data_IF_627652491778
#
_entry.id   IF_627652491778
#
_cell.length_a   1.000
_cell.length_b   1.000
_cell.length_c   1.000
_cell.angle_alpha   90.00
_cell.angle_beta   90.00
_cell.angle_gamma   90.00
#
_symmetry.space_group_name_H-M   'P 1'
#
loop_
_entity.id
_entity.type
_entity.pdbx_description
1 polymer ?
#
# COMPACT_ATOMS: atom_id res chain seq x y z
N UNK A 1 12.85 -3.03 3.64
CA UNK A 1 11.38 -2.99 2.44
C UNK A 1 10.22 -1.93 3.25
N UNK A 2 9.79 -1.52 2.65
CA UNK A 2 8.47 -0.96 3.29
C UNK A 2 6.85 -1.60 2.70
N UNK A 3 5.96 -1.51 3.97
CA UNK A 3 4.78 -1.88 3.17
C UNK A 3 4.22 -1.16 2.62
N UNK A 4 3.40 -0.99 1.63
CA UNK A 4 2.83 0.55 0.71
C UNK A 4 1.68 0.58 0.76
N UNK A 5 1.16 -0.38 2.26
CA UNK A 5 -0.56 0.08 2.50
C UNK A 5 -1.21 -0.73 0.91
N UNK A 6 -0.95 -1.40 0.32
CA UNK A 6 -1.68 -2.41 -0.55
C UNK A 6 -1.32 -3.77 -0.78
N UNK A 7 -1.95 -4.62 -0.25
CA UNK A 7 -2.33 -6.27 -0.24
C UNK A 7 -3.46 -6.49 -0.67
N UNK A 8 -3.34 -7.70 -0.80
CA UNK A 8 -4.66 -8.91 -1.37
C UNK A 8 -5.24 -10.06 0.24
N UNK A 9 -6.37 -9.81 0.59
CA UNK A 9 -6.09 -10.41 2.08
C UNK A 9 -7.59 -11.43 1.62
N UNK A 10 -6.89 -12.62 2.21
CA UNK A 10 -8.39 -13.78 2.18
C UNK A 10 -8.94 -13.45 3.83
N UNK A 11 -10.10 -13.29 3.79
CA UNK A 11 -11.18 -12.96 5.04
C UNK A 11 -11.00 -13.92 5.98
N UNK A 12 -10.43 -15.16 5.91
CA UNK A 12 -9.82 -16.27 6.91
C UNK A 12 -8.82 -15.75 7.90
N UNK A 13 -7.73 -14.89 6.95
CA UNK A 13 -6.53 -14.27 7.77
C UNK A 13 -7.24 -13.39 9.40
N UNK A 14 -8.37 -13.30 9.10
CA UNK A 14 -9.07 -12.43 10.60
C UNK A 14 -10.12 -13.53 11.06
N UNK A 15 -9.89 -14.44 11.29
CA UNK A 15 -10.93 -15.19 11.66
C UNK A 15 -10.52 -15.71 13.11
N UNK A 16 -9.18 -15.61 13.61
CA UNK A 16 -8.78 -15.79 14.95
C UNK A 16 -8.85 -14.90 15.44
N UNK A 17 -9.61 -12.91 15.12
CA UNK A 17 -8.88 -12.44 15.72
C UNK A 17 -10.20 -11.72 16.18
N UNK A 18 -9.97 -11.50 17.82
CA UNK A 18 -11.60 -10.67 18.24
C UNK A 18 -12.09 -9.02 17.78
N UNK A 19 -13.45 -9.52 17.32
CA UNK A 19 -13.74 -7.85 16.74
C UNK A 19 -13.13 -6.39 17.60
N UNK A 20 -13.26 -6.04 17.07
CA UNK A 20 -12.49 -4.81 17.79
C UNK A 20 -11.20 -3.66 16.69
N UNK A 21 -10.82 -2.86 17.32
CA UNK A 21 -9.72 -2.03 16.66
C UNK A 21 -8.39 -2.83 17.06
N UNK A 22 -7.49 -3.12 16.26
CA UNK A 22 -6.16 -3.78 15.88
C UNK A 22 -5.41 -3.38 14.93
N UNK A 23 -4.05 -3.30 15.37
CA UNK A 23 -2.75 -3.03 13.91
C UNK A 23 -2.98 -3.96 13.17
N UNK A 24 -3.15 -3.91 12.25
CA UNK A 24 -2.77 -5.06 10.85
C UNK A 24 -1.24 -4.98 10.74
N UNK A 25 -0.22 -4.49 11.09
CA UNK A 25 0.71 -5.46 10.97
C UNK A 25 0.86 -6.62 12.02
N UNK A 26 0.37 -6.52 12.96
CA UNK A 26 -0.03 -7.53 14.14
C UNK A 26 -0.30 -8.91 13.61
N UNK A 27 -1.12 -8.28 12.66
CA UNK A 27 -1.83 -9.50 11.92
C UNK A 27 -1.07 -10.66 11.14
N UNK A 28 0.06 -9.21 10.05
CA UNK A 28 0.22 -9.60 8.90
C UNK A 28 1.77 -10.78 9.75
N UNK A 29 2.07 -10.00 10.84
CA UNK A 29 3.64 -10.45 11.32
C UNK A 29 3.25 -11.88 11.50
N UNK A 30 2.04 -12.21 12.53
CA UNK A 30 1.38 -13.45 12.57
C UNK A 30 1.47 -14.49 11.63
N UNK A 31 1.56 -14.23 11.14
CA UNK A 31 0.82 -15.09 9.43
C UNK A 31 2.17 -14.80 8.24
N UNK A 32 3.25 -13.74 8.50
CA UNK A 32 4.46 -14.26 7.96
C UNK A 32 5.39 -15.25 8.64
N UNK A 33 5.02 -15.33 10.35
CA UNK A 33 6.00 -16.02 11.04
C UNK A 33 5.26 -17.72 10.93
N UNK A 34 4.18 -17.83 9.67
CA UNK A 34 3.33 -19.72 9.64
C UNK A 34 4.01 -19.60 8.03
N UNK A 35 4.42 -18.27 7.17
CA UNK A 35 4.75 -18.44 6.26
C UNK A 35 3.81 -18.31 5.55
N UNK A 36 2.41 -17.58 5.52
CA UNK A 36 1.25 -17.43 4.97
C UNK A 36 1.24 -16.50 4.17
N UNK A 37 2.33 -15.65 4.32
CA UNK A 37 2.08 -14.08 3.36
C UNK A 37 3.25 -14.08 2.05
N UNK A 38 3.44 -13.85 1.43
CA UNK A 38 3.75 -13.55 -0.27
C UNK A 38 3.72 -12.07 0.18
N UNK A 39 5.04 -11.44 -0.77
CA UNK A 39 5.30 -10.20 -1.24
C UNK A 39 5.73 -9.51 -2.28
N UNK A 40 5.52 -9.08 -2.99
CA UNK A 40 6.68 -8.21 -4.24
C UNK A 40 7.10 -7.13 -3.60
N UNK A 41 8.46 -6.89 -4.69
CA UNK A 41 9.04 -5.54 -4.45
C UNK A 41 8.87 -4.62 -5.67
N UNK A 42 7.45 -4.04 -5.70
CA UNK A 42 7.35 -2.93 -6.25
C UNK A 42 8.46 -1.75 -6.20
N UNK A 43 8.94 -1.32 -7.85
CA UNK A 43 10.17 -0.63 -8.05
C UNK A 43 9.64 0.37 -8.80
N UNK A 44 8.67 0.66 -9.27
CA UNK A 44 7.84 1.78 -9.66
C UNK A 44 7.58 3.24 -8.55
N UNK A 45 6.80 4.16 -9.11
CA UNK A 45 7.40 5.68 -7.93
C UNK A 45 5.84 5.44 -7.10
N UNK A 46 5.86 5.80 -5.67
CA UNK A 46 4.95 5.13 -4.45
C UNK A 46 5.55 6.28 -3.58
N UNK A 47 4.74 6.69 -2.93
CA UNK A 47 4.31 7.73 -2.24
C UNK A 47 3.23 7.71 -1.00
N UNK A 48 3.58 7.72 0.41
CA UNK A 48 2.80 8.36 1.06
C UNK A 48 2.42 9.24 1.61
N UNK A 49 0.90 9.73 1.49
CA UNK A 49 0.92 10.96 1.63
C UNK A 49 0.22 11.69 2.55
N UNK A 50 1.01 11.45 4.04
CA UNK A 50 0.08 11.43 5.34
C UNK A 50 0.18 13.79 5.74
N UNK A 51 0.47 13.97 5.17
CA UNK A 51 0.50 15.51 5.48
C UNK A 51 -0.13 16.01 3.95
N UNK A 52 -0.21 17.78 4.15
CA UNK A 52 -0.80 18.28 3.46
C UNK A 52 0.57 19.17 2.41
N UNK A 53 1.68 19.01 2.99
CA UNK A 53 2.89 19.30 2.35
C UNK A 53 3.74 18.20 1.05
N UNK A 54 3.34 17.05 1.14
CA UNK A 54 3.52 16.12 0.59
C UNK A 54 2.55 16.11 -0.20
N UNK A 55 1.07 16.14 -0.40
CA UNK A 55 0.08 16.33 -1.19
C UNK A 55 0.68 17.31 -2.36
N UNK A 56 0.67 18.55 -1.88
CA UNK A 56 1.39 19.98 -2.62
C UNK A 56 2.31 19.38 -3.28
N UNK A 57 3.94 19.13 -2.96
CA UNK A 57 4.65 18.58 -3.88
C UNK A 57 4.13 17.42 -4.96
N UNK A 58 3.26 16.02 -4.74
CA UNK A 58 2.69 15.72 -5.27
C UNK A 58 2.37 15.81 -6.33
N UNK A 59 0.88 17.32 -6.49
CA UNK A 59 0.62 17.79 -7.39
C UNK A 59 1.05 18.37 -8.06
N UNK A 60 2.41 19.03 -8.04
CA UNK A 60 3.28 20.04 -8.75
C UNK A 60 4.24 19.21 -10.10
N UNK A 61 4.42 17.74 -9.38
CA UNK A 61 5.21 16.56 -9.99
C UNK A 61 4.45 16.45 -11.27
N UNK A 62 2.71 15.71 -10.44
CA UNK A 62 2.28 15.57 -11.50
C UNK A 62 1.51 16.14 -13.20
N UNK A 63 1.77 17.90 -12.24
CA UNK A 63 0.75 18.91 -13.34
C UNK A 63 2.24 19.03 -14.44
N UNK A 64 3.37 18.72 -14.08
CA UNK A 64 4.30 18.64 -15.10
C UNK A 64 4.10 17.14 -16.10
N UNK A 65 3.54 15.97 -15.88
CA UNK A 65 3.59 14.79 -16.24
C UNK A 65 2.32 14.96 -17.27
N UNK A 66 1.33 15.51 -16.80
CA UNK A 66 0.01 15.49 -17.73
C UNK A 66 -0.55 16.37 -18.60
N UNK A 67 0.82 17.54 -19.25
CA UNK A 67 0.89 17.63 -20.16
C UNK A 67 1.51 17.22 -21.82
N UNK A 68 1.90 16.05 -21.31
CA UNK A 68 2.50 14.88 -22.19
C UNK A 68 1.50 13.21 -22.59
N UNK A 69 0.34 13.68 -22.67
CA UNK A 69 -0.38 12.23 -22.72
C UNK A 69 0.19 11.25 -23.30
N UNK A 70 0.93 10.28 -22.79
CA UNK A 70 0.78 8.67 -23.18
C UNK A 70 -0.36 8.40 -22.27
N UNK A 71 -1.76 8.00 -23.32
CA UNK A 71 -2.72 6.81 -23.09
C UNK A 71 -1.87 5.77 -22.73
N UNK A 72 -2.11 5.00 -21.73
CA UNK A 72 -1.72 3.59 -21.58
C UNK A 72 -3.12 2.75 -21.97
N UNK A 73 -3.06 2.24 -22.87
CA UNK A 73 -4.65 1.61 -23.38
C UNK A 73 -4.91 0.27 -22.78
N UNK A 74 -6.13 0.14 -22.08
CA UNK A 74 -6.50 -1.28 -20.94
C UNK A 74 -6.69 -2.44 -21.93
#
# INVERSE_FOLDING_TARGET
>A
MTFSGLGVYRPGLFLDWKPGNFPLGRVLRRAAEKGQVTGERYAGEWQDIGTPERLRKLNQTTSDCFGSSRVIPV
#
